data_IF_120941295055
#
_entry.id   IF_120941295055
#
_cell.length_a   1.000
_cell.length_b   1.000
_cell.length_c   1.000
_cell.angle_alpha   90.00
_cell.angle_beta   90.00
_cell.angle_gamma   90.00
#
_symmetry.space_group_name_H-M   'P 1'
#
loop_
_entity.id
_entity.type
_entity.pdbx_description
1 polymer ?
#
# COMPACT_ATOMS: atom_id res chain seq x y z
N UNK A 1 -14.17 4.75 12.20
CA UNK A 1 -13.45 4.16 11.84
C UNK A 1 -11.60 4.48 12.45
N UNK A 2 -11.40 3.64 12.39
CA UNK A 2 -9.87 3.76 12.82
C UNK A 2 -8.56 3.23 11.85
N UNK A 3 -7.74 3.66 11.48
CA UNK A 3 -6.58 2.92 10.81
C UNK A 3 -5.22 2.59 11.31
N UNK A 4 -4.61 2.44 11.40
CA UNK A 4 -3.60 2.37 12.21
C UNK A 4 -2.53 0.53 11.05
N UNK A 5 -1.47 1.04 11.60
CA UNK A 5 -0.21 0.15 11.05
C UNK A 5 -0.39 -1.67 12.05
N UNK A 6 0.47 -2.60 11.07
CA UNK A 6 0.67 -3.93 11.64
C UNK A 6 1.71 -3.66 13.02
N UNK A 7 2.51 -2.94 12.80
CA UNK A 7 3.15 -2.66 14.30
C UNK A 7 2.98 -1.95 14.94
N UNK A 8 1.78 -1.32 15.05
CA UNK A 8 0.75 -0.68 16.28
C UNK A 8 -0.02 -1.63 16.41
N UNK A 9 -0.08 -2.79 16.09
CA UNK A 9 -1.28 -4.23 16.08
C UNK A 9 -0.56 -5.64 15.90
N UNK A 10 0.52 -6.08 16.37
CA UNK A 10 0.77 -6.90 15.65
C UNK A 10 -0.18 -8.42 15.74
N UNK A 11 -1.03 -8.44 16.84
CA UNK A 11 -1.65 -9.58 16.83
C UNK A 11 -2.78 -9.48 15.70
N UNK A 12 -3.24 -8.24 14.87
CA UNK A 12 -3.87 -8.38 13.80
C UNK A 12 -2.95 -9.33 12.66
N UNK A 13 -2.04 -9.34 12.60
CA UNK A 13 -1.35 -10.15 11.45
C UNK A 13 -1.92 -11.48 10.57
N UNK A 14 -2.68 -11.99 10.90
CA UNK A 14 -3.06 -12.88 10.67
C UNK A 14 -4.42 -12.34 9.61
N UNK A 15 -5.42 -11.68 10.37
CA UNK A 15 -6.59 -11.22 10.03
C UNK A 15 -6.45 -10.59 8.71
N UNK A 16 -5.22 -9.51 8.71
CA UNK A 16 -4.96 -8.87 7.84
C UNK A 16 -4.51 -9.41 6.67
N UNK A 17 -3.78 -10.19 6.69
CA UNK A 17 -2.93 -11.30 5.77
C UNK A 17 -3.98 -11.50 4.95
N UNK A 18 -4.89 -12.79 5.83
CA UNK A 18 -6.07 -13.21 5.34
C UNK A 18 -7.06 -12.40 4.45
N UNK A 19 -7.17 -11.03 4.48
CA UNK A 19 -8.28 -10.55 4.12
C UNK A 19 -7.11 -9.54 2.84
N UNK A 20 -5.71 -9.28 2.66
CA UNK A 20 -5.47 -8.70 1.32
C UNK A 20 -4.83 -10.02 0.55
N UNK A 21 -5.13 -11.51 1.08
CA UNK A 21 -5.07 -12.55 0.39
C UNK A 21 -6.69 -12.62 -0.40
N UNK A 22 -7.61 -11.87 0.34
CA UNK A 22 -8.88 -12.36 -0.22
C UNK A 22 -9.59 -11.33 -1.24
N UNK A 23 -8.68 -10.46 -0.93
CA UNK A 23 -8.95 -9.29 -2.22
C UNK A 23 -7.89 -9.20 -3.15
N UNK A 24 -6.56 -9.95 -3.46
CA UNK A 24 -5.94 -9.93 -4.41
C UNK A 24 -5.60 -11.30 -4.88
N UNK A 25 -5.95 -12.67 -4.57
CA UNK A 25 -5.66 -13.41 -4.72
C UNK A 25 -3.95 -13.74 -4.66
N UNK A 26 -3.35 -13.49 -4.26
CA UNK A 26 -1.87 -13.52 -4.05
C UNK A 26 -1.84 -14.21 -2.59
N UNK A 27 -0.60 -15.46 -3.08
CA UNK A 27 -0.88 -16.53 -1.81
C UNK A 27 -0.53 -15.74 -0.42
N UNK A 28 -1.23 -16.35 0.41
CA UNK A 28 -1.60 -16.17 1.84
C UNK A 28 -0.21 -16.46 2.55
N UNK A 29 0.74 -17.23 1.92
CA UNK A 29 2.19 -16.91 2.83
C UNK A 29 2.91 -16.08 2.02
N UNK A 30 2.59 -15.41 1.37
CA UNK A 30 3.61 -14.25 0.44
C UNK A 30 3.37 -12.88 1.15
N UNK A 31 1.99 -12.92 1.51
CA UNK A 31 1.28 -11.55 2.74
C UNK A 31 1.88 -12.48 4.01
N UNK A 32 2.35 -13.51 4.75
CA UNK A 32 2.70 -13.45 6.16
C UNK A 32 4.27 -13.63 6.39
N UNK A 33 4.95 -13.71 4.76
CA UNK A 33 6.33 -13.44 5.07
C UNK A 33 6.44 -11.99 5.10
N UNK A 34 5.65 -10.92 4.37
CA UNK A 34 6.50 -9.77 4.23
C UNK A 34 5.59 -9.29 5.84
N UNK A 35 4.53 -9.79 6.09
CA UNK A 35 3.75 -9.15 7.54
C UNK A 35 5.03 -9.42 8.45
N UNK A 36 5.62 -10.57 8.44
CA UNK A 36 6.45 -10.96 9.22
C UNK A 36 8.17 -10.17 8.86
N UNK A 37 8.50 -10.10 8.01
CA UNK A 37 9.59 -8.69 7.59
C UNK A 37 9.08 -7.20 8.22
N UNK A 38 7.89 -7.23 8.31
CA UNK A 38 7.65 -5.77 8.83
C UNK A 38 7.51 -6.02 10.44
N UNK A 39 7.46 -6.71 11.08
CA UNK A 39 7.27 -7.08 12.56
C UNK A 39 8.60 -7.09 13.16
N UNK A 40 9.50 -7.82 12.09
CA UNK A 40 10.70 -7.96 12.49
C UNK A 40 11.89 -6.79 12.46
N UNK A 41 11.33 -5.25 12.10
CA UNK A 41 11.77 -3.94 11.94
C UNK A 41 13.35 -3.73 11.88
N UNK A 42 13.70 -4.91 10.52
CA UNK A 42 15.25 -4.47 10.07
C UNK A 42 15.04 -3.81 9.30
N UNK A 43 14.42 -3.50 8.59
CA UNK A 43 14.30 -2.46 7.93
C UNK A 43 12.71 -1.57 7.44
N UNK A 44 12.75 -0.30 7.15
CA UNK A 44 11.60 0.37 7.07
C UNK A 44 10.76 -0.23 6.60
N UNK A 45 10.74 -0.69 5.11
CA UNK A 45 9.85 -1.60 4.50
C UNK A 45 9.93 -2.82 4.55
N UNK A 46 8.92 -4.00 4.37
CA UNK A 46 7.88 -3.55 4.18
C UNK A 46 7.01 -3.16 5.41
N UNK A 47 5.90 -2.29 4.81
CA UNK A 47 5.01 -1.77 5.88
C UNK A 47 3.18 -2.16 5.68
N UNK A 48 2.09 -2.32 6.56
CA UNK A 48 1.10 -2.39 6.27
C UNK A 48 -0.01 -1.83 7.11
N UNK A 49 -1.08 -1.62 6.79
CA UNK A 49 -1.88 -0.73 7.16
C UNK A 49 -3.41 -1.48 6.73
N UNK A 50 -4.26 -1.24 7.47
CA UNK A 50 -5.53 -1.10 7.53
C UNK A 50 -6.60 -0.26 8.39
N UNK A 51 -7.50 0.02 7.59
CA UNK A 51 -8.50 0.91 7.94
C UNK A 51 -10.10 -0.48 8.83
N UNK A 52 -10.35 -0.07 10.00
CA UNK A 52 -11.17 -0.95 10.44
C UNK A 52 -12.76 0.18 10.99
N UNK A 53 -13.47 -0.64 11.16
CA UNK A 53 -14.60 -0.43 11.64
C UNK A 53 -15.54 -1.64 12.55
N UNK A 54 -15.60 -1.37 13.48
CA UNK A 54 -16.05 -2.25 14.42
C UNK A 54 -14.76 -3.04 14.67
N UNK A 55 -15.32 -4.66 14.03
CA UNK A 55 -14.49 -5.69 14.00
C UNK A 55 -14.32 -6.10 12.71
N UNK A 56 -14.48 -5.19 11.54
CA UNK A 56 -14.20 -5.83 10.42
C UNK A 56 -13.57 -4.69 9.42
N UNK A 57 -12.21 -5.06 9.12
CA UNK A 57 -11.56 -4.43 7.98
C UNK A 57 -12.32 -3.68 7.10
N UNK A 58 -12.08 -2.73 6.55
CA UNK A 58 -13.29 -2.26 5.34
C UNK A 58 -12.16 -1.72 4.20
N UNK A 59 -10.36 -1.52 4.50
CA UNK A 59 -9.68 -0.86 3.50
C UNK A 59 -8.27 -1.26 4.02
N UNK A 60 -7.39 -1.27 2.88
CA UNK A 60 -6.23 -1.16 3.45
C UNK A 60 -5.14 -1.04 2.31
N UNK A 61 -3.61 -0.96 2.43
CA UNK A 61 -2.47 -0.62 1.57
C UNK A 61 -1.15 -0.95 2.25
N UNK A 62 -0.32 -1.23 1.40
CA UNK A 62 1.10 -1.79 2.32
C UNK A 62 1.89 -0.83 1.25
N UNK A 63 3.11 -0.87 1.54
CA UNK A 63 4.73 -0.23 1.18
C UNK A 63 5.74 -1.64 1.30
N UNK A 64 5.74 -1.79 -0.08
CA UNK A 64 6.79 -2.70 -0.37
C UNK A 64 7.70 -2.26 -0.81
N UNK A 65 9.08 -2.84 -1.14
CA UNK A 65 10.06 -2.40 -2.08
C UNK A 65 10.25 -2.03 -3.58
N UNK A 66 9.24 -3.53 -3.78
CA UNK A 66 8.86 -3.01 -5.37
C UNK A 66 7.81 -3.95 -5.87
N UNK A 67 6.73 -3.18 -6.58
CA UNK A 67 5.49 -3.77 -6.82
C UNK A 67 5.38 -4.34 -8.46
N UNK A 68 6.12 -5.18 -8.29
CA UNK A 68 6.36 -6.08 -9.77
C UNK A 68 6.69 -5.41 -11.01
N UNK A 69 7.40 -4.89 -10.85
CA UNK A 69 7.74 -3.62 -11.83
C UNK A 69 9.29 -3.39 -12.29
N UNK A 70 9.79 -3.36 -13.50
CA UNK A 70 11.16 -3.44 -14.11
C UNK A 70 12.23 -1.88 -13.29
N UNK A 71 11.53 -1.32 -12.71
CA UNK A 71 11.97 0.28 -12.57
C UNK A 71 12.54 -0.02 -10.55
N UNK A 72 13.65 -0.94 -9.96
CA UNK A 72 13.60 -1.44 -8.89
C UNK A 72 14.27 0.16 -8.29
N UNK A 73 14.75 1.42 -8.82
CA UNK A 73 15.37 2.07 -8.15
C UNK A 73 14.48 3.23 -8.11
N UNK A 74 12.93 2.95 -8.25
CA UNK A 74 11.99 3.63 -8.32
C UNK A 74 11.24 3.36 -6.54
N UNK A 75 11.55 2.96 -5.88
CA UNK A 75 11.04 2.69 -4.17
C UNK A 75 11.22 3.46 -3.30
N UNK A 76 10.22 2.90 -1.79
CA UNK A 76 9.53 2.45 -2.09
C UNK A 76 8.21 2.56 -2.94
N UNK A 77 7.07 1.26 -2.80
CA UNK A 77 6.13 0.79 -3.61
C UNK A 77 4.62 0.90 -2.71
N UNK A 78 3.87 1.98 -2.56
CA UNK A 78 2.45 2.02 -2.22
C UNK A 78 1.81 0.78 -3.19
N UNK A 79 1.30 -0.50 -2.49
CA UNK A 79 0.48 -1.62 -3.01
C UNK A 79 -0.44 -1.83 -2.28
N UNK A 80 -1.59 -3.09 -3.32
CA UNK A 80 -2.82 -3.81 -2.89
C UNK A 80 -3.49 -2.38 -2.05
N UNK A 81 -3.45 -1.18 -2.40
CA UNK A 81 -4.89 -0.25 -2.48
C UNK A 81 -6.38 -1.10 -2.49
N UNK A 82 -7.03 -1.23 -1.19
CA UNK A 82 -8.33 -1.56 -1.22
C UNK A 82 -9.19 -1.13 -0.47
N UNK A 83 -10.59 -0.96 -0.84
CA UNK A 83 -11.62 -0.41 0.37
C UNK A 83 -12.53 -1.29 -0.39
N UNK A 84 -13.27 -1.89 0.60
CA UNK A 84 -14.83 -2.74 0.83
C UNK A 84 -15.98 -2.21 -0.30
N UNK A 85 -15.99 -2.55 -1.41
CA UNK A 85 -17.27 -1.88 -2.25
C UNK A 85 -18.04 -1.08 -1.22
N UNK A 86 -18.95 -1.47 -0.08
CA UNK A 86 -19.81 -1.37 0.49
C UNK A 86 -19.45 0.50 0.99
N UNK A 87 -18.24 0.62 0.79
CA UNK A 87 -17.44 1.76 2.02
C UNK A 87 -16.55 2.70 1.35
N UNK A 88 -16.96 2.40 -0.50
CA UNK A 88 -16.22 3.36 -1.73
C UNK A 88 -17.19 4.48 -1.26
N UNK A 89 -16.22 5.67 -2.26
CA UNK A 89 -16.59 7.48 -2.13
C UNK A 89 -16.90 7.74 -1.06
N UNK A 90 -16.44 7.06 0.07
CA UNK A 90 -16.06 7.64 1.36
C UNK A 90 -15.40 8.39 2.05
N UNK A 91 -13.64 8.61 1.32
CA UNK A 91 -12.67 9.16 1.40
C UNK A 91 -12.00 8.19 2.21
N UNK A 92 -12.26 6.87 1.80
CA UNK A 92 -11.48 6.03 3.35
C UNK A 92 -10.11 5.60 2.44
N UNK A 93 -9.84 5.89 0.85
CA UNK A 93 -8.70 5.17 0.30
C UNK A 93 -7.80 6.25 0.53
N UNK A 94 -8.47 7.74 0.56
CA UNK A 94 -7.42 9.10 0.84
C UNK A 94 -7.00 8.92 2.15
N UNK A 95 -7.51 8.67 3.05
CA UNK A 95 -7.31 8.59 4.44
C UNK A 95 -6.40 7.80 4.30
N UNK A 96 -6.19 6.59 3.96
CA UNK A 96 -5.39 5.54 3.72
C UNK A 96 -3.52 6.27 3.84
N UNK A 97 -4.05 6.70 2.13
CA UNK A 97 -3.30 7.49 1.46
C UNK A 97 -2.26 8.59 2.07
N UNK A 98 -3.41 8.89 3.07
CA UNK A 98 -2.68 9.89 3.84
C UNK A 98 -2.23 9.74 5.29
N UNK A 99 -2.25 8.63 5.69
CA UNK A 99 -1.58 8.08 6.42
C UNK A 99 -0.31 7.77 6.56
N UNK A 100 -0.41 6.71 5.17
CA UNK A 100 0.65 6.09 4.76
C UNK A 100 2.01 7.09 4.82
N UNK A 101 1.56 8.16 4.11
CA UNK A 101 2.31 9.10 3.62
C UNK A 101 3.05 9.89 4.56
N UNK A 102 1.74 10.05 5.76
CA UNK A 102 2.72 10.78 6.62
C UNK A 102 3.51 10.12 7.94
N UNK A 103 2.92 8.52 7.60
CA UNK A 103 3.88 7.67 8.62
C UNK A 103 5.43 7.77 7.76
N UNK A 104 5.43 7.01 6.64
CA UNK A 104 6.81 7.22 5.91
C UNK A 104 7.23 8.65 5.95
N UNK A 105 6.93 9.82 5.62
CA UNK A 105 7.47 10.80 6.19
C UNK A 105 8.25 10.92 7.37
N UNK A 106 8.00 10.15 8.97
CA UNK A 106 7.77 10.06 10.57
C UNK A 106 9.10 9.60 10.20
N UNK A 107 9.19 8.21 9.38
CA UNK A 107 10.50 7.30 9.39
C UNK A 107 11.50 7.65 8.12
N UNK A 108 11.79 9.41 7.60
CA UNK A 108 12.68 9.77 7.17
C UNK A 108 12.70 8.72 5.69
N UNK A 109 11.67 8.51 5.00
CA UNK A 109 11.47 8.53 3.57
C UNK A 109 10.59 9.49 2.94
N UNK A 110 11.38 10.31 1.88
CA UNK A 110 11.25 11.49 1.19
C UNK A 110 9.99 11.40 0.46
N UNK A 111 10.27 10.19 -0.34
CA UNK A 111 9.41 9.88 -1.78
C UNK A 111 8.78 8.02 -1.80
N UNK A 112 7.72 8.62 -2.20
CA UNK A 112 6.93 6.97 -2.58
C UNK A 112 6.42 6.81 -4.11
N UNK A 113 6.26 6.28 -4.49
CA UNK A 113 5.88 5.54 -5.76
C UNK A 113 4.64 5.00 -5.84
N UNK A 114 4.07 4.79 -6.79
CA UNK A 114 2.80 3.31 -6.88
C UNK A 114 2.77 3.60 -8.81
N UNK A 115 2.13 1.93 -8.66
CA UNK A 115 1.82 1.86 -9.96
C UNK A 115 0.71 1.55 -9.84
N UNK A 116 -0.30 2.23 -11.04
CA UNK A 116 -1.87 2.30 -11.44
C UNK A 116 -2.53 2.15 -12.83
N UNK A 117 -3.14 1.83 -12.64
CA UNK A 117 -4.21 1.93 -14.39
C UNK A 117 -5.26 3.18 -14.08
N UNK A 118 -5.30 4.15 -13.34
CA UNK A 118 -6.14 5.20 -12.91
C UNK A 118 -5.50 6.13 -13.24
N UNK A 119 -6.08 7.53 -13.82
CA UNK A 119 -5.79 8.56 -14.59
C UNK A 119 -5.62 9.81 -13.75
N UNK A 120 -6.48 9.71 -12.79
CA UNK A 120 -6.85 10.85 -11.75
C UNK A 120 -6.93 10.84 -10.40
N UNK A 121 -7.41 9.67 -9.74
CA UNK A 121 -7.77 8.81 -8.90
C UNK A 121 -6.86 9.50 -7.82
N UNK A 122 -5.17 9.53 -7.64
CA UNK A 122 -4.05 9.77 -7.27
C UNK A 122 -3.70 10.69 -7.28
N UNK A 123 -3.94 11.62 -8.39
CA UNK A 123 -3.62 13.21 -8.18
C UNK A 123 -4.37 13.61 -7.62
N UNK A 124 -5.63 13.64 -7.07
CA UNK A 124 -6.46 14.40 -6.40
C UNK A 124 -6.08 14.24 -4.71
N UNK A 125 -4.95 13.07 -4.11
CA UNK A 125 -4.20 12.93 -3.06
C UNK A 125 -2.89 13.54 -3.15
N UNK A 126 -2.66 14.08 -4.15
CA UNK A 126 -0.71 14.87 -4.53
C UNK A 126 -0.13 14.11 -5.23
N UNK A 127 -0.59 12.99 -5.21
CA UNK A 127 0.21 11.96 -6.05
C UNK A 127 0.86 12.72 -7.58
N UNK A 128 1.25 12.65 -8.57
CA UNK A 128 2.05 13.25 -9.31
C UNK A 128 1.80 11.91 -10.44
N UNK A 129 1.79 11.85 -11.73
CA UNK A 129 2.68 10.94 -12.82
C UNK A 129 3.68 11.17 -13.07
N UNK A 130 4.79 10.51 -12.91
CA UNK A 130 5.95 10.19 -13.37
C UNK A 130 6.58 9.55 -14.53
N UNK A 131 5.96 8.57 -14.76
CA UNK A 131 6.87 7.89 -16.15
C UNK A 131 6.01 6.26 -15.78
N UNK A 132 6.48 5.68 -17.47
CA UNK A 132 5.98 4.66 -17.83
C UNK A 132 6.41 3.59 -17.56
N UNK A 133 6.28 2.24 -16.58
CA UNK A 133 7.01 1.16 -16.33
C UNK A 133 6.84 -0.16 -17.12
N UNK A 134 7.37 -0.96 -16.72
CA UNK A 134 7.03 -2.49 -17.92
C UNK A 134 6.40 -3.48 -16.50
N UNK A 135 5.46 -3.46 -16.02
CA UNK A 135 5.25 -4.74 -15.00
C UNK A 135 5.31 -6.08 -15.64
N UNK A 136 5.88 -6.79 -14.40
CA UNK A 136 6.47 -8.14 -14.56
C UNK A 136 5.41 -9.10 -15.37
N UNK A 137 5.48 -9.95 -16.42
CA UNK A 137 5.20 -11.03 -16.99
C UNK A 137 4.39 -9.88 -17.95
N UNK A 138 3.84 -8.51 -18.43
CA UNK A 138 3.20 -7.87 -19.09
C UNK A 138 3.78 -7.30 -20.17
N UNK A 139 2.62 -6.96 -21.30
CA UNK A 139 3.63 -6.17 -22.97
C UNK A 139 3.32 -5.18 -22.28
N UNK A 140 2.47 -4.94 -21.91
CA UNK A 140 2.13 -3.29 -21.79
C UNK A 140 2.49 -2.65 -20.76
N UNK A 141 3.09 -1.30 -20.40
CA UNK A 141 3.71 -0.72 -19.56
C UNK A 141 2.49 -0.04 -19.33
N UNK A 142 3.03 0.08 -17.77
CA UNK A 142 1.32 0.55 -16.92
C UNK A 142 2.63 1.89 -16.60
N UNK A 143 1.24 2.86 -15.76
CA UNK A 143 1.63 4.14 -14.99
C UNK A 143 2.15 4.07 -14.25
N UNK A 144 3.54 4.57 -13.65
CA UNK A 144 3.77 5.54 -12.06
C UNK A 144 3.82 6.97 -11.47
N UNK A 145 3.22 6.72 -10.20
CA UNK A 145 2.66 8.06 -9.83
C UNK A 145 3.97 8.04 -8.57
N UNK A 146 3.92 9.28 -8.29
CA UNK A 146 4.89 10.03 -6.98
C UNK A 146 4.58 10.43 -6.47
N UNK A 147 5.01 10.30 -5.01
CA UNK A 147 4.92 11.62 -4.07
C UNK A 147 5.76 11.64 -3.35
N UNK A 148 5.86 13.08 -2.52
CA UNK A 148 7.29 13.66 -1.83
C UNK A 148 6.66 14.03 -0.43
N UNK A 149 7.33 13.37 -0.03
CA UNK A 149 6.68 13.85 1.71
C UNK A 149 6.70 14.73 2.40
N UNK A 150 7.69 15.81 1.57
CA UNK A 150 8.18 16.65 2.34
C UNK A 150 6.99 17.89 2.15
#
# INVERSE_FOLDING_TARGET
>A
MIIFSLINKPKMKNLMAEWFHEKWGIPLEAYLESMNECLNGKTIVPQWYVAVKGDKIIGGLGIIANDFHNRKDLSPNVCAVYVEEEYRCQGIAGKLLNFVCEDMKNKGIKTLYLVTDHTSFYERYGWKFLCMVQSDGEEEMTRMYIYTTT
#
